data_IF_395183931736
#
_entry.id   IF_395183931736
#
_cell.length_a   1.000
_cell.length_b   1.000
_cell.length_c   1.000
_cell.angle_alpha   90.00
_cell.angle_beta   90.00
_cell.angle_gamma   90.00
#
_symmetry.space_group_name_H-M   'P 1'
#
loop_
_entity.id
_entity.type
_entity.pdbx_description
1 polymer ?
#
# COMPACT_ATOMS: atom_id res chain seq x y z
N UNK A 1 21.58 -15.97 -6.06
CA UNK A 1 21.31 -15.04 -6.67
C UNK A 1 20.95 -13.31 -5.75
N UNK A 2 21.88 -13.06 -4.71
CA UNK A 2 22.34 -11.77 -4.30
C UNK A 2 21.51 -10.72 -4.76
N UNK A 3 21.00 -9.79 -4.09
CA UNK A 3 20.03 -8.05 -4.83
C UNK A 3 21.78 -7.31 -4.76
N UNK A 4 21.98 -6.49 -5.13
CA UNK A 4 23.26 -5.41 -4.87
C UNK A 4 22.64 -4.39 -3.66
N UNK A 5 23.60 -4.24 -2.53
CA UNK A 5 23.30 -3.64 -1.29
C UNK A 5 23.98 -2.21 -1.62
N UNK A 6 23.79 -1.08 -1.62
CA UNK A 6 24.11 -0.04 -2.11
C UNK A 6 24.96 0.45 -0.49
N UNK A 7 26.20 0.21 -0.33
CA UNK A 7 26.65 0.21 0.66
C UNK A 7 27.09 1.99 1.21
N UNK A 8 27.10 2.84 0.81
CA UNK A 8 26.92 4.58 1.06
C UNK A 8 25.86 5.12 1.74
N UNK A 9 24.76 4.40 1.72
CA UNK A 9 23.63 5.79 2.09
C UNK A 9 23.32 4.89 3.92
N UNK A 10 23.12 3.70 3.99
CA UNK A 10 22.49 3.31 5.25
C UNK A 10 21.18 2.93 5.52
N UNK A 11 20.43 3.45 4.26
CA UNK A 11 19.11 3.47 3.71
C UNK A 11 18.53 2.51 3.16
N UNK A 12 17.90 1.91 3.64
CA UNK A 12 17.49 0.55 3.45
C UNK A 12 16.86 0.85 1.80
N UNK A 13 17.36 0.14 0.85
CA UNK A 13 17.02 0.73 -0.79
C UNK A 13 16.00 0.72 -1.35
N UNK A 14 14.67 0.00 -0.55
CA UNK A 14 13.05 -0.06 -0.25
C UNK A 14 12.56 -0.55 0.78
N UNK A 15 12.49 1.13 1.40
CA UNK A 15 11.51 0.74 2.77
C UNK A 15 10.04 0.94 1.55
N UNK A 16 9.18 -0.34 2.10
CA UNK A 16 7.61 -0.57 1.72
C UNK A 16 6.74 0.79 1.94
N UNK A 17 6.93 1.81 1.13
CA UNK A 17 5.94 2.86 1.74
C UNK A 17 4.96 3.06 0.24
N UNK A 18 3.45 2.95 1.08
CA UNK A 18 2.66 3.33 0.49
C UNK A 18 2.22 4.47 -0.32
N UNK A 19 1.72 4.76 -1.10
CA UNK A 19 1.23 6.13 -1.71
C UNK A 19 0.27 6.34 -1.04
N UNK A 20 0.54 7.72 -0.55
CA UNK A 20 -0.38 8.52 0.16
C UNK A 20 -1.54 9.27 -0.66
N UNK A 21 -2.66 9.82 -0.75
CA UNK A 21 -3.58 10.38 -1.28
C UNK A 21 -2.93 11.62 -1.92
N UNK A 22 -1.75 12.40 -1.52
CA UNK A 22 -1.18 14.15 -1.55
C UNK A 22 -0.29 12.99 -3.01
N UNK A 23 0.64 11.89 -2.36
CA UNK A 23 1.42 11.67 -3.61
C UNK A 23 0.54 11.07 -4.97
N UNK A 24 -0.83 10.67 -4.89
CA UNK A 24 -1.65 10.32 -5.81
C UNK A 24 -1.79 11.50 -6.52
N UNK A 25 -2.80 12.40 -6.30
CA UNK A 25 -2.93 14.13 -6.15
C UNK A 25 -1.91 14.54 -7.33
N UNK A 26 -0.81 13.77 -7.48
CA UNK A 26 0.23 14.69 -8.49
C UNK A 26 0.81 13.87 -9.45
N UNK A 27 -0.03 12.87 -9.97
CA UNK A 27 -0.32 12.08 -11.41
C UNK A 27 -0.85 12.64 -12.09
N UNK A 28 -0.44 14.20 -12.72
CA UNK A 28 -0.87 14.68 -13.78
C UNK A 28 -1.17 14.10 -14.90
N UNK A 29 -2.27 14.43 -15.31
CA UNK A 29 -2.89 13.59 -17.38
C UNK A 29 -1.42 14.29 -18.26
N UNK A 30 -0.67 13.30 -18.84
CA UNK A 30 0.82 13.44 -19.69
C UNK A 30 1.72 13.60 -18.98
N UNK A 31 2.03 13.05 -18.27
CA UNK A 31 3.20 12.95 -16.97
C UNK A 31 3.83 11.80 -17.42
N UNK A 32 5.25 11.70 -18.13
CA UNK A 32 5.85 10.50 -17.97
C UNK A 32 6.17 9.58 -15.97
N UNK A 33 6.25 8.81 -15.87
CA UNK A 33 6.52 7.81 -14.96
C UNK A 33 7.51 8.36 -14.05
N UNK A 34 8.55 8.65 -14.84
CA UNK A 34 9.82 8.82 -14.52
C UNK A 34 9.77 10.58 -14.03
N UNK A 35 8.85 11.67 -14.73
CA UNK A 35 8.07 12.74 -14.22
C UNK A 35 7.87 12.89 -12.88
N UNK A 36 6.48 12.38 -12.67
CA UNK A 36 5.90 11.86 -11.72
C UNK A 36 6.94 11.05 -10.49
N UNK A 37 7.57 10.50 -10.77
CA UNK A 37 8.81 9.67 -9.50
C UNK A 37 9.66 10.74 -8.83
N UNK A 38 9.99 11.75 -10.25
CA UNK A 38 11.03 12.99 -9.69
C UNK A 38 10.12 13.62 -8.77
N UNK A 39 8.48 14.23 -8.97
CA UNK A 39 8.09 14.88 -8.26
C UNK A 39 7.40 14.51 -6.90
N UNK A 40 7.36 13.05 -6.70
CA UNK A 40 6.70 12.59 -5.16
C UNK A 40 7.50 11.99 -4.62
N UNK A 41 9.14 12.08 -5.02
CA UNK A 41 10.30 11.41 -4.76
C UNK A 41 10.00 10.15 -4.39
N UNK A 42 9.58 9.16 -5.52
CA UNK A 42 9.43 7.51 -5.40
C UNK A 42 10.15 7.15 -6.65
N UNK A 43 10.55 5.61 -6.47
CA UNK A 43 11.37 5.36 -7.36
C UNK A 43 10.14 4.69 -8.50
N UNK A 44 10.76 5.06 -9.34
CA UNK A 44 9.57 5.57 -11.13
C UNK A 44 9.05 3.89 -11.32
N UNK A 45 9.57 2.86 -11.02
CA UNK A 45 8.78 1.53 -11.42
C UNK A 45 7.81 1.42 -10.10
N UNK A 46 8.14 1.93 -9.34
CA UNK A 46 6.29 1.95 -8.01
C UNK A 46 5.65 2.89 -8.94
N UNK A 47 5.82 4.01 -8.91
CA UNK A 47 4.24 5.23 -9.58
C UNK A 47 3.89 4.12 -11.09
N UNK A 48 5.00 3.07 -12.24
CA UNK A 48 4.36 2.49 -13.30
C UNK A 48 3.66 1.45 -12.18
N UNK A 49 3.79 0.96 -11.14
CA UNK A 49 2.48 0.03 -11.03
C UNK A 49 1.73 0.70 -10.19
N UNK A 50 2.05 1.90 -9.72
CA UNK A 50 0.51 2.41 -9.34
C UNK A 50 -0.46 2.57 -10.74
N UNK A 51 0.17 3.11 -11.52
CA UNK A 51 -1.08 3.40 -13.14
C UNK A 51 -1.40 2.23 -13.65
N UNK A 52 -0.58 1.22 -13.38
CA UNK A 52 -1.09 -0.13 -14.08
C UNK A 52 -2.29 -0.43 -13.03
N UNK A 53 -1.73 -0.50 -12.05
CA UNK A 53 -3.05 -0.76 -11.11
C UNK A 53 -4.62 0.52 -11.29
N UNK A 54 -4.46 1.05 -12.34
CA UNK A 54 -5.36 2.04 -12.62
C UNK A 54 -5.41 2.18 -14.01
N UNK A 55 -4.67 1.39 -14.51
CA UNK A 55 -5.20 1.20 -15.80
C UNK A 55 -6.10 0.46 -16.76
N UNK A 56 -7.89 0.62 -16.28
CA UNK A 56 -8.61 -0.04 -16.24
C UNK A 56 -9.78 1.25 -16.39
N UNK A 57 -9.19 2.19 -15.97
CA UNK A 57 -9.49 3.48 -16.15
C UNK A 57 -9.10 4.40 -16.88
N UNK A 58 -9.66 5.30 -18.20
CA UNK A 58 -9.22 6.06 -19.18
C UNK A 58 -8.35 7.47 -18.91
N UNK A 59 -8.58 8.11 -17.77
CA UNK A 59 -7.87 8.54 -16.98
C UNK A 59 -7.51 8.40 -15.52
N UNK A 60 -6.30 9.19 -14.81
CA UNK A 60 -6.00 8.42 -13.50
C UNK A 60 -6.59 8.99 -12.74
N UNK A 61 -7.59 9.25 -11.50
CA UNK A 61 -8.07 9.59 -11.06
C UNK A 61 -7.47 8.98 -9.32
N UNK A 62 -7.27 9.74 -9.01
CA UNK A 62 -6.34 9.39 -7.47
C UNK A 62 -7.71 9.51 -6.27
N UNK A 63 -8.76 9.72 -6.30
CA UNK A 63 -9.63 9.46 -5.14
C UNK A 63 -9.92 7.87 -5.49
N UNK A 64 -10.36 7.55 -6.69
CA UNK A 64 -10.73 5.91 -7.04
C UNK A 64 -9.60 5.54 -6.73
N UNK A 65 -8.14 5.83 -7.11
CA UNK A 65 -7.26 5.10 -6.70
C UNK A 65 -6.45 4.55 -5.55
N UNK A 66 -6.81 5.44 -4.56
CA UNK A 66 -7.20 5.36 -2.78
C UNK A 66 -8.28 4.72 -2.47
N UNK A 67 -9.52 4.72 -2.74
CA UNK A 67 -10.53 3.72 -2.33
C UNK A 67 -10.45 2.30 -3.16
N UNK A 68 -9.75 2.18 -4.25
CA UNK A 68 -9.41 0.94 -4.67
C UNK A 68 -7.94 0.28 -3.48
N UNK A 69 -7.25 1.09 -3.13
CA UNK A 69 -6.27 1.16 -2.43
C UNK A 69 -6.63 0.44 -0.86
N UNK A 70 -7.55 1.17 -0.42
CA UNK A 70 -8.29 0.81 1.05
C UNK A 70 -9.43 -0.20 0.83
N UNK A 71 -9.71 -0.94 -0.43
CA UNK A 71 -10.57 -2.18 -0.59
C UNK A 71 -9.34 -3.08 -0.28
N UNK A 72 -8.60 -3.37 -1.68
CA UNK A 72 -7.77 -4.10 -1.62
C UNK A 72 -6.98 -4.23 0.18
N UNK A 73 -6.74 -3.22 0.39
CA UNK A 73 -6.03 -3.47 1.78
C UNK A 73 -7.17 -4.13 3.19
N UNK A 74 -8.14 -4.14 2.97
CA UNK A 74 -9.13 -4.66 3.69
C UNK A 74 -8.89 -6.29 3.95
N UNK A 75 -8.72 -6.62 2.62
CA UNK A 75 -7.95 -8.56 2.09
C UNK A 75 -6.92 -8.57 2.61
N UNK A 76 -6.30 -7.21 2.52
CA UNK A 76 -4.83 -8.01 3.14
C UNK A 76 -4.37 -8.28 4.72
N UNK A 77 -5.31 -7.99 5.49
CA UNK A 77 -5.57 -8.18 6.80
C UNK A 77 -5.88 -9.40 7.19
N UNK A 78 -5.61 -9.96 8.56
CA UNK A 78 -5.90 -11.68 9.22
C UNK A 78 -7.70 -11.47 9.22
N UNK A 79 -8.26 -12.08 9.43
CA UNK A 79 -9.48 -12.21 9.37
C UNK A 79 -9.68 -12.04 11.38
N UNK A 80 -10.56 -11.50 11.85
CA UNK A 80 -10.73 -11.21 12.97
C UNK A 80 -10.64 -12.72 13.39
N UNK A 81 -9.85 -12.93 14.71
CA UNK A 81 -9.88 -13.87 15.73
C UNK A 81 -11.44 -14.05 17.09
N UNK A 82 -11.88 -12.94 16.67
CA UNK A 82 -12.85 -12.54 17.89
C UNK A 82 -14.52 -13.21 17.43
N UNK A 83 -15.31 -13.66 18.35
CA UNK A 83 -15.93 -14.62 18.17
C UNK A 83 -16.91 -14.24 19.15
N UNK A 84 -18.58 -14.80 19.13
CA UNK A 84 -18.90 -15.03 20.56
C UNK A 84 -18.65 -15.81 21.23
N UNK A 85 -18.16 -17.67 20.31
CA UNK A 85 -18.17 -18.83 20.87
C UNK A 85 -16.75 -18.83 21.74
N UNK A 86 -15.72 -18.16 20.99
CA UNK A 86 -14.53 -17.93 22.12
C UNK A 86 -14.81 -16.83 23.22
N UNK A 87 -15.10 -15.77 23.15
CA UNK A 87 -15.53 -14.71 24.07
C UNK A 87 -15.83 -15.40 25.16
N UNK A 88 -17.26 -16.63 25.19
CA UNK A 88 -18.24 -17.31 26.05
C UNK A 88 -16.87 -18.34 26.68
N UNK A 89 -16.05 -18.66 25.92
CA UNK A 89 -15.07 -20.02 26.17
C UNK A 89 -14.25 -19.18 26.94
N UNK A 90 -13.39 -17.93 27.23
CA UNK A 90 -12.51 -16.95 27.68
C UNK A 90 -13.29 -16.76 29.05
N UNK A 91 -14.91 -16.51 29.06
CA UNK A 91 -15.20 -15.91 30.16
C UNK A 91 -15.49 -17.43 31.22
N UNK A 92 -15.58 -18.79 30.22
CA UNK A 92 -16.15 -19.12 31.46
C UNK A 92 -14.64 -19.80 32.15
N UNK A 93 -13.48 -19.99 31.13
CA UNK A 93 -11.93 -20.27 31.63
C UNK A 93 -11.72 -19.18 33.14
N UNK A 94 -12.06 -18.27 32.82
CA UNK A 94 -11.76 -16.98 34.28
C UNK A 94 -12.55 -17.07 35.02
N UNK A 95 -13.58 -17.77 35.21
CA UNK A 95 -14.76 -17.63 36.21
C UNK A 95 -14.41 -18.95 36.86
N UNK A 96 -13.37 -20.32 36.16
CA UNK A 96 -12.51 -20.65 36.88
C UNK A 96 -11.85 -20.72 37.91
N UNK A 97 -11.38 -19.75 37.72
CA UNK A 97 -9.63 -19.56 38.36
C UNK A 97 -10.39 -18.29 39.94
#
# INVERSE_FOLDING_TARGET
>A
MELPHNPYTGESAMSYKHFTIRERSQHRLGWTARAIARKVNRHHSSVSRELQRQADQDFYDAEKAQESYIIRRKHCKRHEKWNAARQQYITAKLAET
#
